data_IF_435966890386
#
_entry.id   IF_435966890386
#
_cell.length_a   1.000
_cell.length_b   1.000
_cell.length_c   1.000
_cell.angle_alpha   90.00
_cell.angle_beta   90.00
_cell.angle_gamma   90.00
#
_symmetry.space_group_name_H-M   'P 1'
#
loop_
_entity.id
_entity.type
_entity.pdbx_description
1 polymer ?
#
# COMPACT_ATOMS: atom_id res chain seq x y z
N UNK A 1 -6.58 16.34 -22.43
CA UNK A 1 -6.75 15.02 -21.92
C UNK A 1 -7.79 14.53 -21.18
N UNK A 2 -8.25 13.34 -21.18
CA UNK A 2 -9.09 12.85 -20.52
C UNK A 2 -8.70 12.81 -18.72
N UNK A 3 -9.64 13.53 -17.57
CA UNK A 3 -9.22 13.64 -16.31
C UNK A 3 -8.34 12.20 -16.20
N UNK A 4 -7.31 12.30 -15.46
CA UNK A 4 -6.66 10.89 -14.72
C UNK A 4 -7.85 10.62 -13.59
N UNK A 5 -7.82 9.12 -13.95
CA UNK A 5 -8.72 8.65 -13.10
C UNK A 5 -8.13 8.38 -11.31
N UNK A 6 -6.85 8.93 -11.04
CA UNK A 6 -6.26 8.00 -10.14
C UNK A 6 -6.16 9.90 -8.99
N UNK A 7 -6.58 9.14 -8.13
CA UNK A 7 -7.13 10.28 -7.05
C UNK A 7 -6.67 11.37 -6.95
N UNK A 8 -6.58 12.54 -6.20
CA UNK A 8 -5.29 13.47 -5.56
C UNK A 8 -4.35 12.50 -4.44
N UNK A 9 -3.68 12.97 -3.72
CA UNK A 9 -2.92 12.47 -2.67
C UNK A 9 -3.29 12.81 -1.32
N UNK A 10 -4.34 13.62 -1.15
CA UNK A 10 -5.10 14.19 -0.17
C UNK A 10 -5.93 13.16 -0.01
N UNK A 11 -6.79 13.20 -1.26
CA UNK A 11 -8.10 11.62 -1.44
C UNK A 11 -7.86 10.66 -1.09
N UNK A 12 -6.48 9.92 -1.53
CA UNK A 12 -6.12 8.60 -1.68
C UNK A 12 -5.50 8.24 0.39
N UNK A 13 -4.55 9.63 0.64
CA UNK A 13 -4.29 9.43 1.84
C UNK A 13 -5.53 9.19 2.68
N UNK A 14 -6.32 9.82 2.74
CA UNK A 14 -8.08 9.81 3.34
C UNK A 14 -8.27 8.46 3.23
N UNK A 15 -8.52 7.98 1.76
CA UNK A 15 -9.23 6.17 1.40
C UNK A 15 -8.32 5.20 2.18
N UNK A 16 -6.79 5.63 2.49
CA UNK A 16 -5.96 4.65 2.28
C UNK A 16 -5.74 4.41 3.66
N UNK A 17 -6.10 5.43 5.00
CA UNK A 17 -6.33 5.59 6.34
C UNK A 17 -7.46 4.79 6.82
N UNK A 18 -8.66 4.97 6.03
CA UNK A 18 -9.66 4.30 6.12
C UNK A 18 -9.74 2.65 6.34
N UNK A 19 -9.22 2.61 4.83
CA UNK A 19 -8.65 0.89 4.72
C UNK A 19 -7.96 0.55 5.61
N UNK A 20 -7.03 0.86 5.78
CA UNK A 20 -5.99 0.70 6.84
C UNK A 20 -6.83 0.47 8.18
N UNK A 21 -7.78 1.16 8.79
CA UNK A 21 -8.29 0.80 9.94
C UNK A 21 -8.84 -0.08 10.54
N UNK A 22 -9.68 -0.68 9.02
CA UNK A 22 -10.51 -2.01 8.83
C UNK A 22 -9.72 -3.35 9.83
N UNK A 23 -8.70 -3.58 9.15
CA UNK A 23 -7.92 -4.46 9.44
C UNK A 23 -6.21 -4.16 9.81
N UNK A 24 -6.28 -3.17 10.90
CA UNK A 24 -4.48 -3.09 11.20
C UNK A 24 -3.58 -4.05 11.57
N UNK A 25 -4.27 -5.68 12.06
CA UNK A 25 -2.94 -6.72 12.34
C UNK A 25 -2.56 -7.15 10.80
N UNK A 26 -3.58 -7.40 9.49
CA UNK A 26 -3.71 -8.36 8.29
C UNK A 26 -2.78 -7.10 7.79
N UNK A 27 -2.68 -5.95 7.58
CA UNK A 27 -1.47 -4.91 7.15
C UNK A 27 -0.15 -5.06 8.08
N UNK A 28 -0.57 -5.02 9.35
CA UNK A 28 1.09 -5.44 9.83
C UNK A 28 1.78 -6.88 9.74
N UNK A 29 0.99 -7.40 9.29
CA UNK A 29 1.31 -9.21 9.09
C UNK A 29 2.01 -8.68 7.65
N UNK A 30 1.12 -8.57 6.55
CA UNK A 30 2.05 -8.02 5.49
C UNK A 30 3.16 -7.55 5.25
N UNK A 31 3.21 -6.75 5.91
CA UNK A 31 4.49 -5.80 6.41
C UNK A 31 5.89 -6.27 6.64
N UNK A 32 5.42 -7.59 7.89
CA UNK A 32 6.33 -8.58 8.59
C UNK A 32 6.83 -9.71 7.83
N UNK A 33 6.21 -9.87 6.35
CA UNK A 33 6.23 -10.60 5.53
C UNK A 33 6.99 -9.85 4.45
N UNK A 34 7.07 -8.73 4.62
CA UNK A 34 8.37 -7.72 3.44
C UNK A 34 7.52 -7.03 2.45
N UNK A 35 6.40 -7.13 3.17
CA UNK A 35 5.65 -6.27 1.62
C UNK A 35 5.34 -4.62 2.05
N UNK A 36 5.41 -4.00 1.14
CA UNK A 36 4.74 -2.43 1.07
C UNK A 36 3.59 -2.35 1.01
N UNK A 37 2.73 -1.69 2.83
CA UNK A 37 1.90 -1.51 2.90
C UNK A 37 1.16 -0.68 1.99
N UNK A 38 1.81 0.61 1.69
CA UNK A 38 1.30 1.46 0.66
C UNK A 38 1.26 1.09 -0.62
N UNK A 39 1.96 0.51 -1.15
CA UNK A 39 1.93 -0.15 -2.35
C UNK A 39 0.50 -1.05 -2.28
N UNK A 40 0.78 -2.13 -1.31
CA UNK A 40 -0.50 -3.12 -1.28
C UNK A 40 -2.11 -2.16 -1.34
N UNK A 41 -2.30 -0.83 -0.48
CA UNK A 41 -3.21 0.12 -0.28
C UNK A 41 -3.06 0.49 -2.03
N UNK A 42 -2.52 1.05 -2.66
CA UNK A 42 -2.75 1.12 -4.42
C UNK A 42 -3.32 0.31 -4.91
N UNK A 43 -3.29 -0.82 -4.71
CA UNK A 43 -3.41 -2.01 -5.65
C UNK A 43 -4.59 -2.21 -5.08
N UNK A 44 -5.19 -2.55 -3.78
CA UNK A 44 -6.71 -2.49 -3.32
C UNK A 44 -7.45 -1.69 -4.13
N UNK A 45 -6.75 -0.30 -4.00
CA UNK A 45 -7.55 1.10 -4.78
C UNK A 45 -7.90 0.82 -6.14
N UNK A 46 -7.17 0.24 -6.91
CA UNK A 46 -6.88 -0.14 -7.80
C UNK A 46 -7.75 -1.08 -8.62
N UNK A 47 -7.99 -2.25 -8.06
CA UNK A 47 -9.10 -3.32 -8.00
C UNK A 47 -10.31 -2.35 -7.47
N UNK A 48 -10.88 -1.70 -6.57
CA UNK A 48 -12.03 -1.05 -5.86
C UNK A 48 -12.32 -0.33 -6.89
N UNK A 49 -11.81 0.58 -7.59
CA UNK A 49 -11.78 1.57 -8.75
C UNK A 49 -12.37 1.19 -10.02
N UNK A 50 -11.82 -0.70 -9.81
CA UNK A 50 -11.98 -0.64 -11.32
C UNK A 50 -10.54 -0.70 -12.36
N UNK A 51 -9.61 0.15 -11.68
CA UNK A 51 -8.60 0.53 -12.78
C UNK A 51 -7.73 -0.52 -13.37
N UNK A 52 -6.80 -0.54 -14.12
CA UNK A 52 -6.16 -1.59 -14.29
C UNK A 52 -4.55 -1.09 -13.47
N UNK A 53 -4.36 -1.99 -12.68
CA UNK A 53 -2.81 -1.91 -11.88
C UNK A 53 -1.72 -1.40 -12.71
N UNK A 54 -0.49 -0.31 -12.61
CA UNK A 54 0.58 -0.58 -13.07
C UNK A 54 1.13 -1.89 -13.19
N UNK A 55 2.46 -2.19 -13.47
CA UNK A 55 3.18 -3.18 -13.51
C UNK A 55 4.02 -2.81 -12.36
N UNK A 56 4.04 -3.95 -11.29
CA UNK A 56 4.59 -4.15 -9.64
C UNK A 56 5.66 -3.65 -9.97
N UNK A 57 7.08 -3.94 -10.79
CA UNK A 57 8.35 -3.45 -10.86
C UNK A 57 8.67 -2.24 -11.15
N UNK A 58 7.31 -1.10 -12.14
CA UNK A 58 7.73 0.27 -12.05
C UNK A 58 7.04 1.14 -10.74
N UNK A 59 6.56 0.14 -9.52
CA UNK A 59 5.80 0.69 -8.65
C UNK A 59 6.86 0.68 -7.88
N UNK A 60 7.39 -1.04 -7.27
CA UNK A 60 8.32 -1.23 -6.77
C UNK A 60 9.41 -0.46 -6.76
N UNK A 61 10.22 0.04 -8.10
CA UNK A 61 10.72 0.94 -8.20
C UNK A 61 11.01 2.08 -7.69
N UNK A 62 10.00 2.38 -7.76
CA UNK A 62 9.15 4.38 -7.81
C UNK A 62 9.76 4.23 -5.95
N UNK A 63 9.18 3.29 -5.48
CA UNK A 63 8.94 3.48 -3.96
C UNK A 63 10.80 2.87 -2.95
N UNK A 64 11.87 1.91 -3.97
CA UNK A 64 12.86 1.37 -3.13
C UNK A 64 13.54 2.59 -2.59
N UNK A 65 13.78 3.29 -2.76
CA UNK A 65 14.99 4.22 -2.09
C UNK A 65 14.20 5.00 -0.76
N UNK A 66 12.78 4.89 -0.76
CA UNK A 66 11.82 5.38 1.02
C UNK A 66 11.87 3.91 1.25
N UNK A 67 11.63 2.98 0.85
CA UNK A 67 11.67 1.71 2.00
C UNK A 67 12.87 1.50 2.43
N UNK A 68 13.55 1.36 2.37
CA UNK A 68 15.25 1.38 2.85
C UNK A 68 15.36 2.19 4.31
N UNK A 69 14.85 3.48 3.44
CA UNK A 69 15.03 4.50 4.86
C UNK A 69 13.58 4.30 6.19
N UNK A 70 12.74 4.00 5.83
CA UNK A 70 11.09 3.81 6.54
C UNK A 70 11.88 2.13 7.20
N UNK A 71 12.22 1.45 6.58
CA UNK A 71 12.80 0.48 7.62
C UNK A 71 13.79 0.60 8.65
N UNK A 72 14.75 1.32 8.63
CA UNK A 72 15.97 1.72 9.04
C UNK A 72 15.34 2.81 10.23
N UNK A 73 14.54 3.44 9.88
CA UNK A 73 14.10 4.74 10.68
C UNK A 73 13.03 3.43 11.48
N UNK A 74 11.97 2.77 11.31
CA UNK A 74 11.43 2.20 12.15
C UNK A 74 12.09 1.43 13.22
N UNK A 75 13.19 0.80 12.44
CA UNK A 75 13.91 -0.02 13.60
C UNK A 75 14.43 1.02 14.69
N UNK A 76 15.11 1.99 14.40
CA UNK A 76 15.44 3.04 14.92
C UNK A 76 14.03 3.55 16.12
N UNK A 77 12.98 3.78 15.75
CA UNK A 77 12.01 4.38 16.58
C UNK A 77 11.44 2.99 17.80
N UNK A 78 11.51 1.69 17.33
CA UNK A 78 11.03 0.81 18.25
C UNK A 78 12.20 0.69 18.85
N UNK A 79 14.05 0.84 18.54
CA UNK A 79 14.92 0.72 19.73
C UNK A 79 14.69 2.13 20.92
N UNK A 80 14.15 2.62 20.47
CA UNK A 80 14.11 4.66 21.19
C UNK A 80 12.77 4.42 21.95
N UNK A 81 12.04 3.53 21.72
CA UNK A 81 10.31 4.06 22.21
C UNK A 81 10.39 3.67 24.31
N UNK A 82 11.27 3.16 24.40
CA UNK A 82 11.39 2.85 25.99
C UNK A 82 12.76 3.96 26.58
N UNK A 83 13.12 4.72 25.70
CA UNK A 83 14.18 5.65 25.72
C UNK A 83 13.80 7.07 25.99
N UNK A 84 12.41 7.40 25.09
CA UNK A 84 12.39 8.99 25.35
C UNK A 84 11.26 9.17 25.71
N UNK A 85 11.16 10.43 26.50
CA UNK A 85 9.48 11.42 26.63
C UNK A 85 8.77 10.81 25.76
N UNK A 86 7.43 11.18 25.55
CA UNK A 86 6.20 10.98 24.72
C UNK A 86 6.31 11.89 23.78
N UNK A 87 6.30 13.24 24.41
CA UNK A 87 7.01 14.28 22.58
C UNK A 87 7.89 13.73 21.79
N UNK A 88 8.68 13.48 22.73
CA UNK A 88 10.33 12.90 21.15
C UNK A 88 10.18 11.98 20.57
N UNK A 89 9.17 10.89 21.43
CA UNK A 89 8.63 9.75 20.35
C UNK A 89 7.02 9.93 19.58
N UNK A 90 6.51 10.93 20.04
CA UNK A 90 5.42 11.72 18.89
C UNK A 90 6.10 12.58 17.42
N UNK A 91 6.64 13.18 18.23
CA UNK A 91 7.78 13.57 16.77
C UNK A 91 8.29 12.77 15.53
N UNK A 92 9.33 11.75 16.22
CA UNK A 92 9.55 10.28 15.60
C UNK A 92 8.03 9.89 14.84
N UNK A 93 6.84 9.54 15.03
CA UNK A 93 5.61 9.23 14.99
C UNK A 93 5.41 9.91 13.88
N UNK A 94 5.22 11.01 13.84
CA UNK A 94 5.21 12.45 12.85
C UNK A 94 6.16 12.16 11.20
N UNK A 95 7.48 11.80 12.24
CA UNK A 95 8.33 11.82 10.91
C UNK A 95 8.10 10.66 9.95
N UNK A 96 7.73 9.65 10.70
CA UNK A 96 7.09 8.32 9.93
C UNK A 96 6.39 8.18 8.64
N UNK A 97 5.28 9.47 9.42
CA UNK A 97 4.06 9.75 8.66
C UNK A 97 4.09 10.33 7.61
N UNK A 98 5.04 11.51 7.56
CA UNK A 98 5.46 12.26 6.59
C UNK A 98 6.63 11.08 5.62
N UNK A 99 7.10 10.55 5.91
CA UNK A 99 7.80 9.34 4.74
C UNK A 99 6.73 8.57 4.38
N UNK A 100 5.75 8.25 4.70
CA UNK A 100 4.41 7.06 4.38
C UNK A 100 3.65 7.87 3.16
N UNK A 101 3.60 9.32 3.75
CA UNK A 101 2.80 9.90 2.70
C UNK A 101 3.96 10.55 1.43
N UNK A 102 5.20 10.50 1.15
CA UNK A 102 5.37 10.60 0.30
C UNK A 102 5.95 9.84 -0.11
N UNK A 103 6.29 8.53 0.80
CA UNK A 103 5.72 6.80 -0.24
C UNK A 103 4.58 6.77 -1.27
N UNK A 104 3.72 7.10 -0.57
CA UNK A 104 2.31 7.50 -1.36
C UNK A 104 1.78 8.33 -2.20
N UNK A 105 2.71 9.12 -2.47
CA UNK A 105 2.74 10.88 -3.34
C UNK A 105 3.77 9.63 -4.34
N UNK A 106 4.91 9.37 -4.44
CA UNK A 106 5.70 8.54 -5.04
C UNK A 106 4.80 7.86 -6.15
N UNK A 107 4.00 7.28 -5.50
CA UNK A 107 3.16 5.67 -5.93
C UNK A 107 2.36 6.41 -6.80
N UNK A 108 1.86 7.05 -6.31
CA UNK A 108 0.48 7.97 -7.37
C UNK A 108 1.01 8.41 -8.46
N UNK A 109 2.20 8.83 -8.45
CA UNK A 109 3.07 9.63 -9.43
C UNK A 109 3.67 8.59 -10.66
N UNK A 110 3.97 7.61 -10.01
CA UNK A 110 4.23 6.87 -10.86
C UNK A 110 3.50 5.81 -11.63
N UNK A 111 2.42 5.29 -10.96
CA UNK A 111 1.50 4.99 -11.52
C UNK A 111 0.32 5.85 -12.80
N UNK A 112 0.24 7.57 -12.22
CA UNK A 112 -0.58 7.97 -13.56
C UNK A 112 0.73 8.26 -14.98
N UNK A 113 1.89 7.57 -14.90
CA UNK A 113 2.56 7.92 -15.86
C UNK A 113 2.93 6.72 -16.18
N UNK A 114 2.64 5.42 -16.02
CA UNK A 114 3.13 4.08 -16.00
C UNK A 114 1.70 3.88 -17.13
N UNK A 115 2.39 2.43 -17.66
CA UNK A 115 1.41 1.91 -18.82
C UNK A 115 0.49 0.96 -18.34
N UNK A 116 -0.70 1.01 -18.51
CA UNK A 116 -1.65 -0.11 -18.07
C UNK A 116 -0.51 -1.66 -18.12
N UNK A 117 -0.83 -2.34 -16.14
CA UNK A 117 -0.32 -3.55 -16.18
C UNK A 117 -0.89 -4.50 -17.14
N UNK A 118 -0.33 -5.85 -16.99
CA UNK A 118 -0.78 -7.22 -17.52
C UNK A 118 -1.52 -8.08 -17.07
N UNK A 119 -2.33 -7.33 -15.50
CA UNK A 119 -3.16 -8.61 -14.62
C UNK A 119 -4.54 -7.74 -14.63
N UNK A 120 -5.40 -8.77 -14.84
CA UNK A 120 -6.65 -8.12 -14.96
C UNK A 120 -6.94 -7.11 -14.11
N UNK A 121 -8.35 -6.25 -14.18
CA UNK A 121 -8.43 -5.64 -13.22
C UNK A 121 -9.30 -6.26 -11.85
N UNK A 122 -8.97 -6.28 -10.75
CA UNK A 122 -9.42 -6.96 -9.76
C UNK A 122 -8.63 -7.65 -9.31
N UNK A 123 -7.87 -8.21 -9.88
CA UNK A 123 -6.70 -9.13 -9.48
C UNK A 123 -5.33 -8.66 -9.08
N UNK A 124 -5.02 -7.04 -9.12
CA UNK A 124 -3.81 -6.55 -8.39
C UNK A 124 -3.30 -7.12 -7.27
N UNK A 125 -4.31 -6.52 -6.19
CA UNK A 125 -3.96 -6.82 -4.68
C UNK A 125 -3.66 -8.40 -4.57
N UNK A 126 -4.85 -9.12 -5.18
CA UNK A 126 -4.90 -10.52 -4.92
C UNK A 126 -3.17 -11.27 -5.22
N UNK A 127 -2.50 -10.75 -6.85
CA UNK A 127 -1.44 -11.27 -6.87
C UNK A 127 -0.11 -10.71 -6.05
N UNK A 128 -0.15 -9.62 -5.65
CA UNK A 128 0.70 -8.85 -4.40
C UNK A 128 0.65 -9.70 -3.23
N UNK A 129 -0.14 -10.05 -2.87
CA UNK A 129 -0.14 -11.10 -1.70
C UNK A 129 -0.40 -12.62 -1.78
N UNK A 130 0.27 -12.84 -3.33
CA UNK A 130 0.48 -14.44 -3.74
C UNK A 130 1.43 -14.54 -3.31
N UNK A 131 2.35 -13.71 -4.03
CA UNK A 131 4.17 -13.18 -3.67
C UNK A 131 4.20 -12.91 -2.23
N UNK A 132 3.87 -12.56 -1.79
CA UNK A 132 3.63 -12.48 -0.01
C UNK A 132 3.83 -13.88 0.81
N UNK A 133 2.63 -14.57 0.03
CA UNK A 133 2.53 -16.07 1.25
C UNK A 133 1.09 -15.59 1.43
N UNK A 134 0.21 -14.53 1.79
CA UNK A 134 -0.53 -14.25 1.98
C UNK A 134 -1.77 -14.59 1.76
N UNK A 135 -1.83 -15.56 0.39
CA UNK A 135 -2.54 -16.47 -0.45
C UNK A 135 -4.00 -16.39 0.79
N UNK A 136 -4.06 -17.23 1.80
CA UNK A 136 -4.96 -17.48 2.79
C UNK A 136 -5.43 -16.93 3.42
N UNK A 137 -5.13 -15.41 3.25
CA UNK A 137 -5.73 -14.36 4.34
C UNK A 137 -5.67 -13.01 2.89
N UNK A 138 -6.57 -13.92 2.00
CA UNK A 138 -7.03 -12.42 1.05
C UNK A 138 -8.12 -11.60 1.56
N UNK A 139 -9.02 -12.94 2.11
CA UNK A 139 -10.75 -12.25 2.45
C UNK A 139 -9.96 -11.14 3.52
N UNK A 140 -9.49 -10.86 4.64
CA UNK A 140 -9.08 -9.86 5.64
C UNK A 140 -8.46 -8.79 4.99
N UNK A 141 -8.01 -8.25 3.25
CA UNK A 141 -7.46 -7.59 3.14
C UNK A 141 -8.82 -6.95 1.97
N UNK A 142 -9.44 -7.74 2.24
CA UNK A 142 -11.53 -7.39 1.21
C UNK A 142 -10.52 -8.21 -0.36
N UNK A 143 -9.50 -8.96 -0.69
CA UNK A 143 -8.75 -9.24 -2.12
C UNK A 143 -9.85 -10.46 -2.06
N UNK A 144 -9.97 -10.95 -3.52
CA UNK A 144 -10.67 -12.59 -3.88
C UNK A 144 -9.74 -12.60 -5.05
N UNK A 145 -10.13 -13.98 -5.62
CA UNK A 145 -9.22 -14.61 -5.97
C UNK A 145 -9.28 -14.68 -7.51
N UNK A 146 -8.98 -14.18 -8.47
CA UNK A 146 -9.83 -14.10 -9.94
C UNK A 146 -10.16 -15.81 -10.50
N UNK A 147 -11.53 -15.60 -10.66
CA UNK A 147 -12.18 -16.78 -10.96
C UNK A 147 -14.05 -16.78 -9.91
N UNK A 148 -13.67 -15.82 -9.02
CA UNK A 148 -14.63 -16.17 -7.89
C UNK A 148 -15.48 -14.90 -8.01
N UNK A 149 -15.83 -14.10 -9.68
CA UNK A 149 -16.76 -13.62 -9.59
C UNK A 149 -18.46 -14.29 -9.81
N UNK A 150 -18.91 -14.40 -9.02
CA UNK A 150 -20.20 -15.07 -8.92
C UNK A 150 -21.03 -14.57 -10.11
N UNK A 151 -21.88 -15.41 -11.02
CA UNK A 151 -22.31 -14.42 -11.94
C UNK A 151 -23.25 -13.51 -11.87
N UNK A 152 -23.68 -12.43 -12.05
CA UNK A 152 -24.73 -11.89 -12.20
C UNK A 152 -26.11 -12.63 -11.92
N UNK A 153 -27.04 -12.64 -10.93
CA UNK A 153 -28.20 -13.20 -11.37
C UNK A 153 -29.48 -12.37 -12.05
#
# INVERSE_FOLDING_TARGET
MPPSNWPTAQAFWSWAAERYSRAPSSWLALQQAGGSVNLALLLAWCDEAGEAAPPLDVLEAAIAPLEAVLGEFRALRRRLKAQLAECDYRALLDHELALEREQQTRLLAAASQAPAGQLAIGAALCHYLMTLGLGPRLAEFGATRPGHLRPPH
#
